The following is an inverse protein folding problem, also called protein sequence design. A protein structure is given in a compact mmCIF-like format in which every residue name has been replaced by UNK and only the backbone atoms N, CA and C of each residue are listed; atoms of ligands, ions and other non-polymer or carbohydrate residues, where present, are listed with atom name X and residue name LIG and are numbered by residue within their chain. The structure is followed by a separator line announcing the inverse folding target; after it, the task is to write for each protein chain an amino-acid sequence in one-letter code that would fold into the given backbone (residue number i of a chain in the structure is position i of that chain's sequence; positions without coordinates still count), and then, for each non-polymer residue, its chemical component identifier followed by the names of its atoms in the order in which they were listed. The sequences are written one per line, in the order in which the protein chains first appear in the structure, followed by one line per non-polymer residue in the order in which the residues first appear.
data_IF_737250882920
#
_entry.id   IF_737250882920
#
_cell.length_a   1.000
_cell.length_b   1.000
_cell.length_c   1.000
_cell.angle_alpha   90.00
_cell.angle_beta   90.00
_cell.angle_gamma   90.00
#
_symmetry.space_group_name_H-M   'P 1'
#
loop_
_entity.id
_entity.type
_entity.pdbx_description
1 polymer ?
#
# COMPACT_ATOMS: atom_id res chain seq x y z
N UNK A 1 11.97 10.43 18.50
CA UNK A 1 12.73 9.49 18.54
C UNK A 1 13.36 8.50 17.39
N UNK A 2 11.90 8.82 16.36
CA UNK A 2 12.78 8.41 15.06
C UNK A 2 13.56 8.38 13.97
N UNK A 3 14.31 10.07 14.40
CA UNK A 3 15.51 10.86 14.16
C UNK A 3 16.85 9.54 14.71
N UNK A 4 16.76 9.09 15.21
CA UNK A 4 17.82 7.83 15.72
C UNK A 4 18.33 6.62 14.65
N UNK A 5 16.80 6.75 13.82
CA UNK A 5 17.03 5.16 13.07
C UNK A 5 17.36 5.30 11.92
N UNK A 6 17.81 6.60 10.97
CA UNK A 6 18.59 6.16 9.93
C UNK A 6 19.84 6.88 10.53
N UNK A 7 20.91 6.22 10.53
CA UNK A 7 22.39 6.41 10.42
C UNK A 7 23.07 5.75 9.17
N UNK A 8 23.64 6.86 8.26
CA UNK A 8 24.32 6.28 6.90
C UNK A 8 24.94 4.64 7.39
N UNK A 9 25.53 4.61 8.30
CA UNK A 9 25.75 2.97 8.53
C UNK A 9 25.00 2.46 8.88
N UNK A 10 23.80 2.41 8.97
CA UNK A 10 22.42 1.64 9.14
C UNK A 10 21.99 1.44 7.66
N UNK A 11 22.92 1.66 6.27
CA UNK A 11 21.88 1.54 5.17
C UNK A 11 22.47 0.62 4.57
N UNK A 12 21.72 -0.40 4.36
CA UNK A 12 22.42 -1.53 3.19
C UNK A 12 22.08 -1.66 1.69
N UNK A 13 23.06 -2.02 0.51
CA UNK A 13 22.80 -2.12 -0.38
C UNK A 13 21.67 -3.02 -0.38
N UNK A 14 20.84 -3.59 -1.69
CA UNK A 14 20.31 -4.28 -2.11
C UNK A 14 20.35 -4.98 -3.95
N UNK A 15 19.86 -5.93 -4.10
CA UNK A 15 19.52 -6.46 -5.37
C UNK A 15 18.16 -5.90 -5.70
N UNK A 16 17.59 -5.84 -7.21
CA UNK A 16 16.02 -5.62 -7.26
C UNK A 16 15.22 -6.75 -6.36
N UNK A 17 14.14 -6.38 -5.51
CA UNK A 17 14.02 -7.49 -4.45
C UNK A 17 13.01 -8.49 -5.17
N UNK A 18 12.09 -8.18 -7.00
CA UNK A 18 11.69 -9.01 -7.30
C UNK A 18 12.31 -9.92 -8.16
N UNK A 19 13.13 -9.52 -9.17
CA UNK A 19 13.65 -10.15 -10.50
C UNK A 19 15.26 -10.92 -9.47
N UNK A 20 15.72 -10.32 -8.66
CA UNK A 20 16.91 -10.63 -8.71
C UNK A 20 18.37 -9.64 -9.05
N UNK A 21 18.21 -9.18 -10.00
CA UNK A 21 18.89 -8.12 -10.93
C UNK A 21 19.77 -7.09 -10.11
N UNK A 22 21.07 -7.51 -10.09
CA UNK A 22 22.16 -6.23 -9.51
C UNK A 22 22.34 -5.08 -10.29
N UNK A 23 21.74 -4.96 -11.68
CA UNK A 23 22.07 -3.82 -12.57
C UNK A 23 21.35 -3.02 -11.57
N UNK A 24 22.53 -1.65 -11.50
CA UNK A 24 21.83 -0.79 -10.83
C UNK A 24 22.01 0.56 -11.71
N UNK A 25 22.35 0.58 -13.35
CA UNK A 25 22.45 1.51 -14.08
C UNK A 25 21.97 2.37 -14.12
N UNK A 26 20.55 2.09 -14.00
CA UNK A 26 19.41 3.19 -14.41
C UNK A 26 19.06 4.01 -12.57
N UNK A 27 19.76 5.05 -12.43
CA UNK A 27 19.30 5.59 -11.57
C UNK A 27 18.26 6.78 -11.68
N UNK A 28 16.96 6.73 -11.34
CA UNK A 28 16.21 7.67 -11.09
C UNK A 28 16.30 8.73 -10.17
N UNK A 29 16.81 8.31 -9.14
CA UNK A 29 16.68 9.68 -8.54
C UNK A 29 18.01 9.72 -7.35
N UNK A 30 18.95 10.46 -6.85
CA UNK A 30 19.72 10.18 -5.76
C UNK A 30 18.86 10.69 -4.75
N UNK A 31 19.24 10.19 -3.43
CA UNK A 31 18.70 10.32 -2.13
C UNK A 31 18.19 12.21 -1.92
N UNK A 32 17.38 12.16 -1.94
CA UNK A 32 16.94 13.35 -1.26
C UNK A 32 15.94 13.18 0.15
N UNK A 33 16.83 13.39 1.46
CA UNK A 33 16.11 13.52 2.98
C UNK A 33 17.05 14.23 3.84
N UNK A 34 16.10 14.87 4.91
CA UNK A 34 16.71 15.63 5.82
C UNK A 34 16.18 14.91 7.07
N UNK A 35 17.33 14.00 8.31
CA UNK A 35 17.17 12.98 9.07
C UNK A 35 16.36 14.01 10.47
N UNK A 36 16.50 15.57 10.24
CA UNK A 36 15.72 16.27 11.42
C UNK A 36 14.36 16.68 10.52
N UNK A 37 13.89 16.50 9.61
CA UNK A 37 12.48 16.94 8.84
C UNK A 37 11.59 15.36 9.46
N UNK A 38 11.94 14.36 9.86
CA UNK A 38 11.62 13.06 9.93
C UNK A 38 10.69 13.12 11.16
N UNK A 39 9.47 12.82 11.24
CA UNK A 39 8.57 13.07 12.44
C UNK A 39 7.73 11.61 13.04
N UNK A 40 6.76 11.51 13.48
CA UNK A 40 6.14 10.59 13.41
C UNK A 40 5.01 10.09 12.56
N UNK A 41 4.97 10.94 11.65
CA UNK A 41 4.25 10.13 10.38
C UNK A 41 5.15 10.22 9.19
N UNK A 42 6.33 10.34 9.32
CA UNK A 42 7.45 9.73 8.09
C UNK A 42 6.41 8.23 7.71
N UNK A 43 6.44 7.58 7.99
CA UNK A 43 5.82 6.08 8.09
C UNK A 43 4.85 5.41 8.17
N UNK A 44 3.75 6.81 8.26
CA UNK A 44 2.50 6.54 8.83
C UNK A 44 1.42 6.99 7.14
N UNK A 45 0.77 6.46 7.56
CA UNK A 45 -0.82 6.49 6.28
C UNK A 45 -0.35 8.31 6.78
N UNK A 46 -0.47 8.85 5.88
CA UNK A 46 -0.88 10.41 6.53
C UNK A 46 -1.41 11.12 4.92
N UNK A 47 -2.13 12.68 5.58
CA UNK A 47 -2.73 13.23 4.54
C UNK A 47 -1.34 14.36 3.36
N UNK A 48 -0.36 14.45 4.11
CA UNK A 48 0.96 15.63 3.57
C UNK A 48 2.26 14.43 3.46
N UNK A 49 2.86 14.13 2.27
CA UNK A 49 4.07 13.92 2.24
C UNK A 49 4.37 14.51 2.78
N UNK A 50 5.74 14.23 3.08
CA UNK A 50 7.13 15.04 3.01
C UNK A 50 7.78 15.08 1.65
N UNK A 51 7.91 14.39 0.73
CA UNK A 51 8.52 14.17 -0.81
C UNK A 51 10.04 14.33 -0.65
N UNK A 52 10.73 13.32 0.76
CA UNK A 52 11.67 12.73 0.83
C UNK A 52 11.38 11.27 0.72
N UNK A 53 13.32 11.10 0.00
CA UNK A 53 12.93 9.51 -0.63
C UNK A 53 14.70 9.03 -0.59
N UNK A 54 14.98 7.91 -0.42
CA UNK A 54 16.29 7.10 -0.91
C UNK A 54 16.59 7.24 -2.30
N UNK A 55 17.27 6.91 -2.62
CA UNK A 55 18.17 6.88 -3.78
C UNK A 55 17.44 5.76 -4.14
N UNK A 56 17.18 5.79 -5.90
CA UNK A 56 16.25 5.38 -6.25
C UNK A 56 16.69 4.78 -7.15
N UNK A 57 16.50 3.17 -8.26
CA UNK A 57 16.75 2.59 -8.78
C UNK A 57 15.80 2.24 -9.89
N UNK A 58 16.02 2.14 -10.98
CA UNK A 58 14.84 1.57 -11.49
C UNK A 58 15.94 0.39 -12.41
N UNK A 59 14.67 -0.66 -12.12
CA UNK A 59 14.97 -2.32 -12.77
C UNK A 59 15.25 -2.96 -14.19
N UNK A 60 16.16 -2.46 -14.89
CA UNK A 60 16.13 -2.91 -16.54
C UNK A 60 15.19 -4.40 -16.99
N UNK A 61 15.26 -4.92 -15.96
CA UNK A 61 14.64 -6.50 -16.28
C UNK A 61 13.26 -6.88 -16.06
N UNK A 62 12.89 -6.26 -14.68
CA UNK A 62 11.29 -5.99 -14.52
C UNK A 62 10.55 -4.82 -14.20
N UNK A 63 10.85 -3.50 -14.61
CA UNK A 63 10.81 -2.18 -14.15
C UNK A 63 10.25 -2.15 -13.03
N UNK A 64 10.81 -2.46 -11.82
CA UNK A 64 10.69 -2.22 -10.45
C UNK A 64 11.07 -0.73 -10.13
N UNK A 65 10.88 0.03 -9.80
CA UNK A 65 11.38 0.85 -9.23
C UNK A 65 12.15 1.21 -7.69
N UNK A 66 12.98 0.93 -6.88
CA UNK A 66 13.17 0.35 -5.66
C UNK A 66 14.61 1.42 -4.91
N UNK A 67 14.53 0.93 -3.25
CA UNK A 67 15.57 1.70 -2.97
C UNK A 67 16.78 1.25 -3.25
N UNK A 68 18.20 1.57 -3.43
CA UNK A 68 19.27 1.13 -3.13
C UNK A 68 20.63 2.32 -2.88
N UNK A 69 20.70 2.10 -1.11
CA UNK A 69 20.60 1.23 -0.43
C UNK A 69 19.04 2.30 0.24
N UNK A 70 18.95 1.10 1.03
CA UNK A 70 17.71 1.19 2.76
C UNK A 70 17.85 0.84 3.54
N UNK A 71 17.28 1.86 4.64
CA UNK A 71 17.74 1.40 5.93
C UNK A 71 17.32 -0.22 6.28
N UNK A 72 18.20 -0.54 7.38
CA UNK A 72 18.03 -2.18 7.86
C UNK A 72 16.14 -2.54 8.33
N UNK A 73 15.73 -4.11 8.04
CA UNK A 73 14.19 -4.22 8.27
C UNK A 73 14.15 -3.95 10.10
N UNK A 74 15.03 -4.46 11.00
CA UNK A 74 14.61 -3.85 12.02
C UNK A 74 14.26 -2.61 12.11
N UNK A 75 14.78 -1.26 11.77
CA UNK A 75 14.58 -0.01 12.12
C UNK A 75 13.52 0.02 10.96
N UNK A 76 12.90 -0.61 10.31
CA UNK A 76 11.18 0.04 8.93
C UNK A 76 10.63 -0.75 10.10
N UNK A 77 10.45 -1.93 10.48
CA UNK A 77 9.58 -2.55 11.22
C UNK A 77 9.07 -1.73 12.60
N UNK A 78 10.21 -1.58 13.47
CA UNK A 78 10.29 -0.39 14.68
C UNK A 78 9.31 1.12 14.27
N UNK A 79 9.93 1.48 13.09
CA UNK A 79 8.99 2.81 12.40
C UNK A 79 7.61 2.82 12.19
N UNK A 80 7.32 1.75 11.50
CA UNK A 80 6.17 1.52 11.17
C UNK A 80 5.28 1.47 12.45
N UNK A 81 5.93 0.43 13.16
CA UNK A 81 5.22 -0.36 14.85
C UNK A 81 4.94 1.46 15.50
N UNK A 82 5.51 2.46 15.72
CA UNK A 82 5.85 3.60 16.33
C UNK A 82 5.60 4.92 15.54
N UNK A 83 4.69 4.40 14.39
CA UNK A 83 4.07 5.30 13.60
C UNK A 83 2.61 5.68 14.03
N UNK A 84 2.32 7.27 13.57
CA UNK A 84 1.03 7.50 14.28
C UNK A 84 -0.29 7.65 13.04
N UNK A 85 -1.33 7.82 13.56
CA UNK A 85 -2.63 7.60 12.26
C UNK A 85 -3.40 8.89 12.13
N UNK A 86 -3.31 9.65 10.52
CA UNK A 86 -4.54 10.56 10.37
C UNK A 86 -5.14 10.37 9.21
N UNK A 87 -5.32 9.66 8.78
CA UNK A 87 -6.46 8.99 7.52
C UNK A 87 -7.48 8.08 7.59
N UNK A 88 -7.95 8.02 8.95
CA UNK A 88 -9.07 7.27 8.68
C UNK A 88 -10.69 7.29 7.98
N UNK A 89 -10.77 8.50 7.78
CA UNK A 89 -11.58 9.02 6.45
C UNK A 89 -11.50 8.78 5.21
N UNK A 90 -10.18 8.56 4.71
CA UNK A 90 -9.68 8.59 3.76
C UNK A 90 -10.13 6.83 3.03
N UNK A 91 -9.06 6.57 4.22
CA UNK A 91 -9.09 4.72 4.13
C UNK A 91 -11.20 4.28 3.94
N UNK A 92 -11.86 4.72 4.54
CA UNK A 92 -13.20 4.91 4.45
C UNK A 92 -13.50 4.18 3.00
N UNK A 93 -13.65 5.90 1.98
CA UNK A 93 -13.92 6.12 0.79
C UNK A 93 -12.83 5.27 -0.44
N UNK A 94 -11.92 4.78 0.42
CA UNK A 94 -11.11 3.77 -0.54
C UNK A 94 -11.54 2.69 -0.39
N UNK A 95 -11.92 2.13 0.81
CA UNK A 95 -12.62 0.66 0.86
C UNK A 95 -13.72 0.20 0.17
N UNK A 96 -14.42 1.65 -0.23
CA UNK A 96 -16.16 1.16 -0.35
C UNK A 96 -15.42 1.36 -2.29
N UNK A 97 -14.72 2.06 -2.70
CA UNK A 97 -14.08 1.89 -4.21
C UNK A 97 -13.92 0.15 -3.86
N UNK A 98 -12.63 0.28 -3.36
CA UNK A 98 -12.27 -1.36 -3.28
C UNK A 98 -13.10 -2.17 -3.23
N UNK A 99 -14.25 -2.33 -2.29
CA UNK A 99 -15.58 -2.99 -2.62
C UNK A 99 -16.22 -3.20 -3.11
N UNK A 100 -15.91 -2.34 -4.65
CA UNK A 100 -16.52 -2.47 -5.85
C UNK A 100 -16.47 -3.53 -6.88
N UNK A 101 -15.16 -3.98 -6.27
CA UNK A 101 -14.51 -5.45 -6.96
C UNK A 101 -14.75 -6.41 -6.70
N UNK A 102 -15.16 -6.44 -5.61
CA UNK A 102 -15.67 -8.05 -4.76
C UNK A 102 -16.49 -8.42 -5.25
N UNK A 103 -17.75 -8.38 -5.58
CA UNK A 103 -18.74 -9.31 -6.71
C UNK A 103 -18.21 -10.03 -7.82
N UNK A 104 -17.33 -9.37 -8.73
CA UNK A 104 -16.43 -10.23 -9.49
C UNK A 104 -15.67 -11.00 -9.20
N UNK A 105 -14.83 -10.79 -7.96
CA UNK A 105 -13.76 -11.86 -7.11
C UNK A 105 -14.46 -12.59 -6.64
N UNK A 106 -15.44 -12.70 -5.68
CA UNK A 106 -16.49 -13.84 -5.52
C UNK A 106 -16.91 -14.81 -6.04
N UNK A 107 -17.68 -14.64 -7.43
CA UNK A 107 -18.23 -15.12 -8.33
C UNK A 107 -17.25 -16.27 -8.48
N UNK A 108 -15.74 -15.73 -8.25
CA UNK A 108 -14.51 -17.15 -9.09
C UNK A 108 -13.82 -17.95 -7.78
N UNK A 109 -13.84 -17.23 -6.72
CA UNK A 109 -13.30 -18.08 -5.23
C UNK A 109 -13.88 -19.72 -5.24
N UNK A 110 -13.54 -20.42 -4.35
CA UNK A 110 -14.00 -21.91 -3.89
C UNK A 110 -15.45 -21.52 -3.37
N UNK A 111 -15.30 -20.72 -2.03
CA UNK A 111 -16.03 -20.34 -1.10
C UNK A 111 -15.95 -19.06 -0.25
N UNK A 112 -16.50 -18.68 0.67
CA UNK A 112 -16.36 -17.38 1.65
C UNK A 112 -15.65 -17.72 2.86
N UNK A 113 -15.10 -18.94 2.62
CA UNK A 113 -14.30 -19.27 4.62
C UNK A 113 -12.89 -18.43 4.19
N UNK A 114 -12.73 -17.30 5.14
CA UNK A 114 -11.16 -17.17 5.02
C UNK A 114 -11.02 -16.17 4.41
N UNK A 115 -10.88 -14.93 4.60
CA UNK A 115 -10.11 -13.88 4.36
C UNK A 115 -9.22 -13.00 5.04
N UNK A 116 -8.12 -12.64 4.34
CA UNK A 116 -6.53 -11.94 5.16
C UNK A 116 -6.43 -10.68 4.53
N UNK A 117 -6.68 -9.53 5.09
CA UNK A 117 -6.12 -8.52 4.83
C UNK A 117 -4.88 -7.96 5.51
N UNK A 118 -3.96 -7.41 4.43
CA UNK A 118 -2.61 -7.07 4.69
C UNK A 118 -2.37 -5.84 4.99
N UNK A 119 -1.95 -5.17 5.89
CA UNK A 119 -1.88 -3.86 6.26
C UNK A 119 -3.43 -3.31 6.04
N UNK A 120 -4.06 -3.66 7.33
CA UNK A 120 -5.49 -3.65 7.49
C UNK A 120 -5.92 -2.11 7.94
N UNK A 121 -4.62 -1.68 8.62
CA UNK A 121 -4.76 -0.18 8.90
C UNK A 121 -6.44 0.04 10.24
N UNK A 122 -6.92 0.62 10.00
CA UNK A 122 -8.40 1.16 10.94
C UNK A 122 -8.98 -0.02 10.68
N UNK A 123 -8.93 -1.40 9.80
CA UNK A 123 -9.43 -2.03 9.34
C UNK A 123 -11.13 -1.71 8.33
N UNK A 124 -11.23 -0.95 7.77
CA UNK A 124 -12.00 -0.17 6.88
C UNK A 124 -12.58 -1.26 5.94
N UNK A 125 -12.08 -2.26 5.33
CA UNK A 125 -11.66 -2.76 4.69
C UNK A 125 -12.33 -4.01 4.76
N UNK A 126 -12.20 -4.94 6.30
CA UNK A 126 -12.74 -6.04 6.80
C UNK A 126 -13.75 -6.19 7.01
N UNK A 127 -14.65 -4.21 7.41
CA UNK A 127 -16.23 -4.27 6.89
C UNK A 127 -16.83 -5.07 5.94
N UNK A 128 -16.00 -4.20 4.77
CA UNK A 128 -16.42 -4.59 3.41
C UNK A 128 -16.63 -6.14 3.39
N UNK A 129 -15.46 -6.83 3.62
CA UNK A 129 -15.01 -8.36 3.47
C UNK A 129 -16.57 -9.45 4.49
N UNK A 130 -16.83 -8.37 6.20
CA UNK A 130 -17.60 -8.80 6.81
C UNK A 130 -19.42 -8.78 5.61
N UNK A 131 -19.42 -7.79 5.03
CA UNK A 131 -20.79 -7.05 5.00
C UNK A 131 -20.88 -7.89 3.59
N UNK A 132 -20.29 -9.23 2.67
CA UNK A 132 -19.93 -9.63 1.71
C UNK A 132 -20.21 -11.22 1.82
N UNK A 133 -20.20 -11.64 3.19
CA UNK A 133 -20.69 -13.04 3.45
C UNK A 133 -19.11 -13.57 4.46
N UNK A 134 -18.18 -12.83 4.17
CA UNK A 134 -17.21 -13.76 4.45
C UNK A 134 -17.04 -14.46 6.01
N UNK A 135 -17.00 -15.47 6.29
CA UNK A 135 -16.91 -15.80 7.83
C UNK A 135 -16.13 -15.82 9.04
N UNK A 136 -14.76 -15.80 8.23
CA UNK A 136 -13.57 -16.24 8.97
C UNK A 136 -12.73 -14.87 8.47
N UNK A 137 -12.98 -13.59 9.11
CA UNK A 137 -11.98 -12.19 8.35
C UNK A 137 -10.93 -12.10 9.46
N UNK A 138 -9.85 -12.07 9.02
CA UNK A 138 -8.55 -11.15 9.71
C UNK A 138 -7.90 -10.41 8.78
N UNK A 139 -7.59 -9.28 9.78
CA UNK A 139 -6.73 -8.10 9.22
C UNK A 139 -5.41 -8.50 10.50
N UNK A 140 -4.36 -7.61 9.17
CA UNK A 140 -2.70 -7.81 9.75
C UNK A 140 -2.38 -6.23 9.82
N UNK A 141 -2.05 -5.78 10.89
CA UNK A 141 -1.79 -4.44 11.16
C UNK A 141 -0.27 -4.14 12.22
N UNK A 142 0.74 -3.33 11.68
CA UNK A 142 1.56 -3.58 12.65
C UNK A 142 2.09 -2.39 13.42
N UNK A 143 1.02 -1.21 13.34
CA UNK A 143 0.67 0.13 13.85
C UNK A 143 -0.60 0.13 14.89
N UNK A 144 0.13 0.65 16.37
CA UNK A 144 -1.11 0.34 17.34
C UNK A 144 -2.21 1.93 17.20
N UNK A 145 -1.84 2.78 16.73
CA UNK A 145 -2.67 3.96 15.76
C UNK A 145 -3.47 3.32 15.55
N UNK A 146 -3.51 3.00 14.24
CA UNK A 146 -4.89 2.90 13.40
C UNK A 146 -5.45 2.23 14.52
N UNK A 147 -4.89 0.85 14.70
CA UNK A 147 -5.73 -0.37 15.39
C UNK A 147 -6.85 0.60 16.58
N UNK A 148 -6.74 1.24 16.87
CA UNK A 148 -6.88 1.93 18.08
C UNK A 148 -7.96 3.27 17.79
N UNK A 149 -7.89 3.18 16.01
CA UNK A 149 -9.14 4.01 15.96
C UNK A 149 -10.02 3.36 15.10
N UNK A 150 -9.71 1.93 15.39
CA UNK A 150 -10.69 0.87 14.39
C UNK A 150 -12.12 1.10 14.89
N UNK A 151 -12.97 0.58 14.58
CA UNK A 151 -14.51 0.20 15.38
C UNK A 151 -14.44 -0.56 16.75
N UNK A 152 -15.05 -0.50 17.56
CA UNK A 152 -15.03 -1.67 18.40
C UNK A 152 -15.43 -3.04 17.75
N UNK A 153 -16.77 -3.12 16.66
CA UNK A 153 -17.05 -4.42 16.23
C UNK A 153 -15.75 -4.93 15.24
N UNK A 154 -14.82 -3.94 14.47
CA UNK A 154 -13.49 -4.88 14.09
C UNK A 154 -12.41 -4.81 14.37
N UNK A 155 -11.73 -4.02 15.95
CA UNK A 155 -11.12 -4.04 15.99
C UNK A 155 -10.38 -5.85 16.20
N UNK A 156 -11.63 -6.27 17.03
CA UNK A 156 -11.44 -8.03 17.34
C UNK A 156 -10.64 -8.89 16.40
N UNK A 157 -11.18 -8.40 14.91
CA UNK A 157 -10.51 -9.33 13.67
C UNK A 157 -8.81 -8.46 13.84
N UNK A 158 -8.64 -7.40 14.05
CA UNK A 158 -7.11 -6.81 13.63
C UNK A 158 -6.23 -7.75 14.35
N UNK A 159 -5.05 -8.27 13.66
CA UNK A 159 -3.93 -8.63 14.79
C UNK A 159 -2.65 -7.68 14.58
N UNK A 160 -2.42 -7.72 15.84
CA UNK A 160 -1.23 -6.65 15.84
C UNK A 160 0.18 -7.05 15.46
N UNK A 161 0.74 -6.91 14.64
CA UNK A 161 2.08 -7.57 14.15
C UNK A 161 2.26 -7.21 12.62
N UNK A 162 3.42 -7.78 12.40
CA UNK A 162 4.03 -7.92 11.21
C UNK A 162 3.62 -9.38 10.41
N UNK A 163 3.09 -8.87 9.04
CA UNK A 163 2.71 -9.69 8.92
C UNK A 163 3.66 -11.17 8.30
N UNK A 164 3.30 -12.15 8.98
CA UNK A 164 4.65 -13.48 8.85
C UNK A 164 3.50 -14.25 8.23
N UNK A 165 4.05 -15.28 7.05
CA UNK A 165 3.33 -16.29 6.30
C UNK A 165 2.84 -17.46 7.68
N UNK A 166 4.22 -17.79 8.27
CA UNK A 166 4.19 -18.94 9.40
C UNK A 166 2.99 -18.88 10.41
N UNK A 167 2.42 -17.14 10.32
CA UNK A 167 1.57 -16.84 11.29
C UNK A 167 0.49 -17.16 10.97
N UNK A 168 0.04 -18.18 10.12
CA UNK A 168 -1.45 -18.43 9.30
C UNK A 168 -1.23 -19.52 8.67
N UNK A 169 -2.79 -20.76 8.75
CA UNK A 169 -2.59 -21.83 8.03
C UNK A 169 -2.69 -22.32 6.55
N UNK A 170 -1.67 -22.78 5.84
CA UNK A 170 -1.69 -22.96 4.50
C UNK A 170 -2.81 -23.18 4.11
N UNK A 171 -3.46 -22.94 2.69
CA UNK A 171 -4.49 -22.95 2.15
C UNK A 171 -5.74 -22.57 2.85
N UNK A 172 -5.77 -21.51 4.05
CA UNK A 172 -6.20 -21.30 4.60
C UNK A 172 -7.34 -20.24 4.52
N UNK A 173 -7.05 -19.74 3.17
CA UNK A 173 -7.81 -18.19 2.92
C UNK A 173 -8.19 -18.18 1.55
N UNK A 174 -9.59 -17.98 0.90
CA UNK A 174 -10.45 -17.93 -0.37
C UNK A 174 -10.11 -16.51 -0.89
N UNK A 175 -9.53 -15.69 -0.18
CA UNK A 175 -8.96 -14.02 -0.62
C UNK A 175 -8.11 -13.71 0.34
N UNK A 176 -7.07 -13.16 -0.17
CA UNK A 176 -6.36 -12.52 0.35
C UNK A 176 -6.12 -10.98 0.15
N UNK A 177 -5.85 -10.17 0.32
CA UNK A 177 -6.18 -8.15 0.16
C UNK A 177 -4.99 -7.71 0.75
N UNK A 178 -4.42 -7.14 -0.13
CA UNK A 178 -3.52 -5.94 0.39
C UNK A 178 -2.90 -4.50 -0.71
N UNK A 179 -3.77 -3.52 -0.06
CA UNK A 179 -3.86 -2.35 -0.13
C UNK A 179 -2.95 -1.29 0.23
N UNK A 180 -1.71 -0.91 -1.14
CA UNK A 180 -0.71 0.18 -0.43
C UNK A 180 0.03 0.00 0.14
N UNK A 181 0.19 -1.44 0.35
CA UNK A 181 1.13 -2.17 1.63
C UNK A 181 2.29 -2.57 0.85
N UNK A 182 2.72 -3.34 -0.29
CA UNK A 182 3.38 -3.88 -0.59
C UNK A 182 4.93 -2.75 -0.88
N UNK A 183 4.80 -1.84 -1.60
CA UNK A 183 5.31 -0.62 -1.52
C UNK A 183 6.31 -0.35 -0.07
N UNK A 184 6.36 -1.25 0.91
CA UNK A 184 6.69 -0.68 2.34
C UNK A 184 7.49 -2.02 2.60
N UNK A 185 6.99 -2.95 2.01
CA UNK A 185 7.86 -4.40 2.58
C UNK A 185 9.22 -4.36 2.13
N UNK A 186 9.75 -5.21 2.77
CA UNK A 186 11.39 -5.48 2.79
C UNK A 186 11.39 -6.45 1.67
N UNK A 187 11.03 -7.64 1.74
CA UNK A 187 10.80 -8.69 0.72
C UNK A 187 10.13 -9.00 -0.29
N UNK A 188 9.43 -8.10 -1.10
CA UNK A 188 8.37 -8.21 -1.55
C UNK A 188 7.95 -9.91 -2.17
N UNK A 189 8.75 -10.39 -2.85
CA UNK A 189 9.04 -12.04 -3.52
C UNK A 189 8.83 -12.98 -2.33
N UNK A 190 9.18 -12.87 -1.22
CA UNK A 190 8.91 -13.89 -0.14
C UNK A 190 7.63 -13.65 0.23
N UNK A 191 7.50 -12.52 0.68
CA UNK A 191 5.97 -12.25 0.91
C UNK A 191 4.88 -12.59 -0.41
N UNK A 192 4.97 -12.30 -1.52
CA UNK A 192 4.16 -12.97 -2.43
C UNK A 192 4.05 -14.47 -2.74
N UNK A 193 5.01 -15.26 -2.51
CA UNK A 193 5.05 -16.74 -2.08
C UNK A 193 4.42 -17.06 -1.09
N UNK A 194 4.64 -16.40 0.18
CA UNK A 194 3.56 -16.79 1.25
C UNK A 194 2.36 -16.62 1.26
N UNK A 195 1.98 -15.75 0.31
CA UNK A 195 0.46 -15.21 -0.24
C UNK A 195 0.03 -16.06 -1.28
N UNK A 196 0.62 -16.98 -1.57
CA UNK A 196 0.21 -17.90 -2.43
C UNK A 196 0.12 -19.41 -1.68
N UNK A 197 0.81 -19.60 -0.78
CA UNK A 197 0.66 -20.81 0.39
C UNK A 197 -0.47 -21.13 1.19
N UNK A 198 -0.21 -19.28 1.50
CA UNK A 198 -2.31 -19.25 1.91
C UNK A 198 -3.47 -19.20 1.54
N UNK A 199 -3.23 -19.34 0.49
CA UNK A 199 -4.63 -19.67 -0.64
C UNK A 199 -5.25 -20.77 -0.97
N UNK A 200 -6.24 -21.17 -1.03
CA UNK A 200 -6.63 -22.17 -1.08
C UNK A 200 -6.94 -22.58 -2.46
N UNK A 201 -6.56 -23.39 -3.05
CA UNK A 201 -6.70 -23.87 -4.46
C UNK A 201 -7.86 -22.67 -4.98
N UNK A 202 -7.92 -22.66 -6.22
CA UNK A 202 -8.70 -21.42 -7.05
C UNK A 202 -8.78 -20.01 -6.10
N UNK A 203 -8.25 -19.96 -4.94
CA UNK A 203 -8.35 -18.44 -4.09
C UNK A 203 -7.67 -17.22 -4.71
N UNK A 204 -8.02 -16.24 -4.31
CA UNK A 204 -7.74 -14.87 -5.14
C UNK A 204 -6.39 -14.04 -4.22
N UNK A 205 -6.03 -13.45 -5.12
CA UNK A 205 -5.27 -12.21 -4.43
C UNK A 205 -6.27 -11.17 -5.04
N UNK A 206 -6.26 -10.16 -4.29
CA UNK A 206 -6.69 -8.63 -4.96
C UNK A 206 -5.79 -7.65 -4.04
N UNK A 207 -4.79 -7.05 -4.71
CA UNK A 207 -4.36 -5.35 -4.59
C UNK A 207 -4.50 -4.53 -5.47
N UNK A 208 -3.79 -3.11 -4.30
CA UNK A 208 -3.52 -2.51 -4.63
C UNK A 208 -2.57 -1.78 -4.78
N UNK A 209 -1.57 -1.33 -6.13
CA UNK A 209 -0.49 -0.46 -6.14
C UNK A 209 -0.60 1.10 -6.32
N UNK A 210 0.52 1.93 -6.47
CA UNK A 210 1.10 3.03 -7.11
C UNK A 210 1.65 2.45 -7.67
N UNK A 211 0.95 2.90 -8.60
CA UNK A 211 1.56 3.19 -10.71
C UNK A 211 2.87 4.34 -10.70
N UNK A 212 3.86 3.59 -10.69
CA UNK A 212 5.37 4.90 -10.41
C UNK A 212 5.32 5.35 -12.31
N UNK A 213 4.36 4.91 -13.31
CA UNK A 213 4.14 5.59 -14.69
C UNK A 213 2.54 5.67 -14.75
N UNK A 214 2.15 6.39 -13.93
CA UNK A 214 0.89 7.46 -13.91
C UNK A 214 1.12 8.46 -14.49
N UNK A 215 -0.06 8.93 -15.04
CA UNK A 215 0.21 10.28 -15.54
C UNK A 215 0.49 11.66 -14.41
N UNK A 216 -0.19 11.52 -13.09
CA UNK A 216 0.02 12.20 -11.69
C UNK A 216 1.64 12.21 -11.60
N UNK A 217 1.79 10.78 -11.66
CA UNK A 217 3.57 10.74 -11.13
C UNK A 217 4.11 11.42 -12.56
N UNK A 218 4.16 11.14 -13.49
CA UNK A 218 4.50 12.40 -14.43
C UNK A 218 4.69 13.70 -14.80
N UNK A 219 3.63 14.31 -14.34
CA UNK A 219 2.98 15.59 -14.16
C UNK A 219 3.62 16.15 -12.93
N UNK A 220 3.73 15.55 -12.00
CA UNK A 220 4.29 16.70 -10.46
C UNK A 220 5.27 15.76 -10.18
N UNK A 221 6.44 14.84 -11.16
CA UNK A 221 7.95 14.72 -10.98
C UNK A 221 7.89 13.95 -9.85
N UNK A 222 9.33 14.39 -9.10
CA UNK A 222 9.70 14.32 -7.43
C UNK A 222 8.75 14.87 -6.53
N UNK A 223 7.59 15.11 -6.97
CA UNK A 223 6.44 16.73 -5.80
C UNK A 223 5.46 15.52 -6.14
N UNK A 224 5.34 14.45 -6.44
CA UNK A 224 4.44 12.96 -6.64
C UNK A 224 4.30 12.78 -5.31
N UNK A 225 2.95 12.24 -4.19
CA UNK A 225 3.26 11.89 -3.14
C UNK A 225 3.51 10.19 -3.44
N UNK A 226 3.76 9.72 -4.26
CA UNK A 226 4.33 8.26 -4.29
C UNK A 226 5.64 8.18 -4.19
N UNK A 227 6.49 9.70 -4.43
CA UNK A 227 7.99 9.78 -4.18
C UNK A 227 8.05 10.11 -2.57
N UNK A 228 8.11 9.11 -1.79
CA UNK A 228 8.06 9.32 0.11
C UNK A 228 9.31 8.13 0.65
N UNK A 229 9.25 8.65 1.74
CA UNK A 229 10.25 7.95 2.19
C UNK A 229 9.93 6.46 3.11
N UNK A 230 8.49 6.61 2.90
CA UNK A 230 7.85 5.13 3.33
C UNK A 230 8.10 4.10 2.35
N UNK A 231 7.84 4.86 0.95
CA UNK A 231 8.10 3.68 -0.29
C UNK A 231 9.24 3.10 -0.30
N UNK A 232 9.58 1.88 0.10
CA UNK A 232 11.07 1.27 -0.19
C UNK A 232 11.03 0.51 -1.60
N UNK A 233 10.02 0.63 -2.63
CA UNK A 233 9.44 0.41 -3.71
C UNK A 233 8.21 0.86 -4.56
N UNK A 234 8.46 0.94 -5.83
CA UNK A 234 7.00 1.51 -6.19
C UNK A 234 6.82 0.84 -7.86
N UNK A 235 5.66 0.20 -7.68
CA UNK A 235 5.40 -0.93 -8.63
C UNK A 235 5.34 -0.45 -9.78
N UNK A 236 5.20 -0.90 -11.25
CA UNK A 236 4.74 -1.02 -12.23
C UNK A 236 3.99 -1.89 -12.68
N UNK A 237 3.21 -1.75 -13.50
CA UNK A 237 2.34 -3.41 -14.19
C UNK A 237 3.26 -4.38 -14.67
N UNK A 238 3.75 -4.15 -15.36
CA UNK A 238 5.31 -5.25 -15.89
C UNK A 238 6.09 -5.31 -14.63
N UNK A 239 6.17 -5.07 -13.22
CA UNK A 239 6.52 -5.55 -12.46
C UNK A 239 5.93 -6.27 -11.48
N UNK A 240 4.77 -6.06 -11.15
CA UNK A 240 3.74 -6.71 -10.76
C UNK A 240 3.72 -7.97 -11.49
N UNK A 241 3.46 -7.90 -12.62
CA UNK A 241 3.31 -9.55 -13.32
C UNK A 241 4.25 -10.18 -13.46
N UNK A 242 5.49 -9.35 -13.36
CA UNK A 242 6.69 -10.48 -13.22
C UNK A 242 6.67 -11.06 -12.01
N UNK A 243 6.64 -10.16 -10.61
CA UNK A 243 5.98 -10.84 -9.45
C UNK A 243 5.32 -12.04 -9.37
N UNK A 244 4.26 -11.77 -10.06
CA UNK A 244 2.75 -12.94 -9.51
C UNK A 244 2.87 -13.87 -10.27
N UNK A 245 3.38 -13.68 -11.61
CA UNK A 245 4.22 -15.34 -12.73
C UNK A 245 5.10 -16.04 -11.61
N UNK A 246 6.34 -15.16 -11.24
CA UNK A 246 7.14 -16.07 -10.81
C UNK A 246 6.64 -16.68 -9.37
N UNK A 247 5.73 -16.43 -8.98
CA UNK A 247 4.94 -17.09 -7.82
C UNK A 247 4.00 -17.93 -8.34
N UNK A 248 3.55 -18.26 -9.51
CA UNK A 248 2.55 -19.24 -10.01
C UNK A 248 1.80 -18.86 -10.25
N UNK A 249 0.78 -17.31 -9.83
CA UNK A 249 -0.03 -16.84 -9.66
C UNK A 249 -0.66 -16.90 -11.44
N UNK A 250 -1.97 -17.05 -11.87
CA UNK A 250 -2.83 -17.28 -12.74
C UNK A 250 -4.15 -16.45 -13.41
N UNK A 251 -4.09 -16.04 -14.65
CA UNK A 251 -5.47 -15.13 -14.71
C UNK A 251 -5.41 -13.53 -14.15
N UNK A 252 -3.82 -13.08 -14.22
CA UNK A 252 -3.64 -12.10 -13.61
C UNK A 252 -4.19 -10.91 -14.63
N UNK A 253 -4.84 -9.62 -13.77
CA UNK A 253 -6.08 -9.03 -14.11
C UNK A 253 -5.35 -7.64 -13.64
N UNK A 254 -4.90 -6.25 -14.49
CA UNK A 254 -4.46 -5.16 -13.86
C UNK A 254 -5.58 -4.29 -14.65
N UNK A 255 -5.95 -3.37 -13.61
CA UNK A 255 -7.11 -2.33 -13.97
C UNK A 255 -7.07 -1.17 -13.18
N UNK A 256 -6.64 0.16 -14.21
CA UNK A 256 -7.11 1.19 -13.37
C UNK A 256 -7.97 1.51 -11.97
N UNK A 257 -7.86 1.76 -11.29
CA UNK A 257 -8.77 2.20 -10.46
C UNK A 257 -8.93 3.97 -10.02
N UNK A 258 -10.14 4.03 -10.01
CA UNK A 258 -11.01 5.40 -10.04
C UNK A 258 -11.39 5.25 -9.08
N UNK A 259 -10.74 6.20 -7.78
CA UNK A 259 -11.15 6.45 -6.78
C UNK A 259 -12.13 7.79 -6.56
N UNK A 260 -13.34 7.08 -5.71
CA UNK A 260 -14.36 8.24 -4.95
C UNK A 260 -14.05 8.58 -3.89
N UNK A 261 -13.52 10.50 -4.09
CA UNK A 261 -13.53 10.77 -3.33
C UNK A 261 -14.07 12.35 -2.84
N UNK A 262 -14.49 12.99 -1.88
CA UNK A 262 -14.67 14.59 -2.07
C UNK A 262 -13.74 15.20 -2.86
N UNK A 263 -14.72 16.59 -3.20
CA UNK A 263 -13.70 17.78 -4.07
C UNK A 263 -12.50 17.88 -3.33
N UNK A 264 -12.98 18.21 -1.67
CA UNK A 264 -12.02 18.73 -0.54
C UNK A 264 -10.68 17.60 -0.42
N UNK A 265 -10.68 16.49 -0.45
CA UNK A 265 -9.91 15.41 -0.47
C UNK A 265 -9.00 15.12 -1.52
N UNK A 266 -9.43 15.46 -3.16
CA UNK A 266 -8.99 15.77 -4.34
C UNK A 266 -7.77 16.75 -4.03
N UNK A 267 -8.38 18.04 -3.87
CA UNK A 267 -7.44 19.42 -3.27
C UNK A 267 -6.40 19.34 -2.39
N UNK A 268 -6.56 18.00 -1.68
CA UNK A 268 -5.13 17.60 -0.86
C UNK A 268 -4.00 16.80 -1.63
N UNK A 269 -4.45 16.13 -2.68
CA UNK A 269 -3.41 15.70 -3.11
C UNK A 269 -2.87 16.18 -4.08
N UNK A 270 -3.37 17.27 -4.06
CA UNK A 270 -2.88 18.65 -5.44
C UNK A 270 -1.22 19.10 -4.88
N UNK A 271 -0.29 19.13 -5.29
CA UNK A 271 0.94 20.05 -5.04
C UNK A 271 0.49 21.16 -5.20
N UNK A 272 -0.15 22.32 -4.22
CA UNK A 272 0.37 23.50 -3.84
C UNK A 272 0.73 23.78 -2.86
N UNK A 273 0.93 24.63 -3.04
CA UNK A 273 1.73 25.73 -1.45
C UNK A 273 1.30 25.49 -0.65
N UNK A 274 1.46 25.02 1.37
CA UNK A 274 0.75 24.52 1.91
C UNK A 274 0.13 25.36 2.26
N UNK A 275 0.38 26.74 2.54
CA UNK A 275 -0.67 28.08 3.18
C UNK A 275 -2.35 27.80 2.28
N UNK A 276 -1.59 27.95 1.11
CA UNK A 276 -2.73 28.20 0.33
C UNK A 276 -3.76 27.00 0.14
N UNK A 277 -2.98 25.82 0.17
CA UNK A 277 -4.04 24.58 0.21
C UNK A 277 -4.68 24.73 1.37
N UNK A 278 -4.68 24.93 2.33
CA UNK A 278 -5.10 25.46 3.97
C UNK A 278 -6.11 26.41 4.03
N UNK A 279 -5.84 27.31 3.57
CA UNK A 279 -7.14 28.01 3.17
C UNK A 279 -7.91 28.13 2.10
N UNK A 280 -7.81 27.41 1.04
CA UNK A 280 -8.94 26.92 -0.48
C UNK A 280 -9.32 25.52 0.46
N UNK A 281 -8.66 24.71 1.38
CA UNK A 281 -9.82 23.72 1.83
C UNK A 281 -11.11 24.11 2.87
N UNK A 282 -10.08 25.10 3.87
CA UNK A 282 -11.39 25.46 4.98
C UNK A 282 -12.04 26.07 4.51
N UNK A 283 -12.05 27.37 2.79
CA UNK A 283 -12.64 27.64 2.60
C UNK A 283 -14.31 26.82 1.82
N UNK A 284 -13.61 26.02 1.41
CA UNK A 284 -14.50 25.21 0.49
C UNK A 284 -15.18 23.99 1.55
N UNK A 285 -14.80 23.59 2.71
CA UNK A 285 -15.26 22.87 3.56
C UNK A 285 -17.02 23.56 4.31
N UNK A 286 -17.07 24.69 3.64
CA UNK A 286 -18.05 25.72 4.50
C UNK A 286 -18.91 25.53 3.60
N UNK A 287 -18.81 25.16 2.01
CA UNK A 287 -19.79 25.13 1.16
C UNK A 287 -20.36 23.21 0.76
N UNK A 288 -21.31 23.35 0.80
CA UNK A 288 -22.01 21.53 0.45
C UNK A 288 -21.22 21.21 -1.00
N UNK A 289 -20.86 21.97 -1.93
CA UNK A 289 -19.58 21.48 -2.91
C UNK A 289 -18.67 20.47 -2.91
N UNK A 290 -17.95 21.06 -1.06
CA UNK A 290 -16.85 20.54 -0.91
C UNK A 290 -17.02 19.00 -1.18
N UNK A 291 -18.11 18.78 -0.69
CA UNK A 291 -18.63 17.10 -0.41
C UNK A 291 -19.21 15.98 -1.35
N UNK A 292 -18.79 16.77 -2.40
CA UNK A 292 -19.70 16.12 -3.87
C UNK A 292 -18.50 15.15 -4.28
N UNK A 293 -19.17 13.54 -4.40
CA UNK A 293 -18.09 13.01 -4.82
C UNK A 293 -17.57 12.89 -5.69
N UNK A 294 -16.25 13.24 -6.89
CA UNK A 294 -15.75 13.04 -7.75
C UNK A 294 -14.88 11.79 -7.88
N UNK A 295 -15.08 11.58 -9.10
CA UNK A 295 -14.19 9.67 -9.42
C UNK A 295 -13.03 10.12 -10.04
N UNK A 296 -12.27 10.04 -10.14
CA UNK A 296 -11.10 10.37 -10.76
C UNK A 296 -9.87 9.38 -10.44
N UNK A 297 -8.70 8.85 -11.17
CA UNK A 297 -7.71 8.00 -11.31
C UNK A 297 -6.56 8.74 -10.27
N UNK A 298 -6.18 8.08 -9.28
CA UNK A 298 -5.48 8.55 -8.33
C UNK A 298 -4.04 8.35 -8.71
N UNK A 299 -3.68 7.79 -9.51
CA UNK A 299 -2.51 6.91 -10.01
C UNK A 299 -1.89 5.70 -9.59
N UNK A 300 -3.49 4.81 -9.25
CA UNK A 300 -3.58 3.35 -8.37
C UNK A 300 -4.11 3.05 -9.68
N UNK A 301 -3.35 1.06 -9.72
CA UNK A 301 -4.11 -0.01 -10.05
C UNK A 301 -4.65 -0.95 -9.66
N UNK A 302 -5.18 -1.80 -9.62
CA UNK A 302 -5.96 -3.34 -8.87
C UNK A 302 -5.18 -3.99 -10.11
N UNK A 303 -5.03 -5.45 -8.87
CA UNK A 303 -4.28 -6.37 -9.82
C UNK A 303 -5.31 -7.72 -8.46
N UNK A 304 -5.73 -8.29 -9.29
CA UNK A 304 -6.49 -9.23 -9.41
C UNK A 304 -6.07 -10.74 -10.25
N UNK A 305 -5.71 -11.69 -9.23
CA UNK A 305 -5.56 -13.25 -9.99
C UNK A 305 -5.75 -14.66 -8.91
N UNK A 306 -5.13 -15.35 -9.51
CA UNK A 306 -6.04 -16.74 -8.68
C UNK A 306 -4.84 -17.31 -8.99
N UNK A 307 -4.67 -18.54 -7.33
CA UNK A 307 -3.95 -19.73 -7.09
C UNK A 307 -4.81 -20.54 -8.26
N UNK A 308 -3.78 -21.72 -8.79
CA UNK A 308 -4.14 -23.18 -9.58
C UNK A 308 -5.33 -23.49 -8.50
N UNK A 309 -6.07 -24.27 -9.35
CA UNK A 309 -6.81 -25.30 -8.80
C UNK A 309 -6.08 -26.50 -8.61
#
# INVERSE_FOLDING_TARGET
MITSVIKDSEMIARSCPVCGSSDESDIFAEADFDLKKIDDFAFASRKFPEYMHYRLVACPVCDLLYSSPMPQPSLLIKAYGEASFDSAQETHYASRTYGSFLPGIIRRIPDLDGALDIGTGDGAFLEELVAKGFTRVVGVEPSGAPIAAAKDEVRPLIKNAVFRGDDFPKEGFSLITCFQTFEHMYEPLEVCRSIYALLKPGGAVFFIYHNRHALSAKLMGMKSPIYDIEHLQLFSKKSVEFLLNKCGFVDIKVKTVFNCYPLHYWLKLFSFPLRLKKVLISGLRKIIIAYVPIVLPAGNFAVICYKRH
#
